data_IF_865670949270
#
_entry.id   IF_865670949270
#
_cell.length_a   1.000
_cell.length_b   1.000
_cell.length_c   1.000
_cell.angle_alpha   90.00
_cell.angle_beta   90.00
_cell.angle_gamma   90.00
#
_symmetry.space_group_name_H-M   'P 1'
#
loop_
_entity.id
_entity.type
_entity.pdbx_description
1 polymer ?
#
# COMPACT_ATOMS: atom_id res chain seq x y z
N UNK A 1 -1.28 -18.77 1.64
CA UNK A 1 0.14 -19.47 1.84
C UNK A 1 1.34 -18.38 1.24
N UNK A 2 1.20 -18.80 -0.52
CA UNK A 2 2.21 -18.09 -1.25
C UNK A 2 2.73 -16.42 -0.89
N UNK A 3 1.69 -16.22 -0.80
CA UNK A 3 1.70 -14.30 -0.38
C UNK A 3 2.10 -14.38 0.89
N UNK A 4 1.97 -14.95 1.65
CA UNK A 4 2.23 -14.48 3.42
C UNK A 4 4.10 -14.58 3.53
N UNK A 5 4.85 -16.11 2.53
CA UNK A 5 5.88 -15.76 2.62
C UNK A 5 6.41 -14.88 1.65
N UNK A 6 6.26 -14.42 0.05
CA UNK A 6 6.61 -13.72 -0.41
C UNK A 6 6.71 -12.10 -0.13
N UNK A 7 5.35 -11.63 1.25
CA UNK A 7 5.10 -10.20 1.47
C UNK A 7 5.16 -10.67 3.17
N UNK A 8 6.37 -10.83 4.07
CA UNK A 8 6.34 -10.85 5.82
C UNK A 8 5.99 -9.68 5.68
N UNK A 9 4.97 -9.23 7.17
CA UNK A 9 4.96 -7.93 7.81
C UNK A 9 6.03 -7.44 7.73
N UNK A 10 7.22 -7.75 7.92
CA UNK A 10 8.33 -6.42 8.60
C UNK A 10 8.71 -5.81 6.91
N UNK A 11 8.46 -7.15 5.82
CA UNK A 11 8.97 -5.76 4.50
C UNK A 11 7.80 -5.24 4.38
N UNK A 12 6.30 -5.45 4.54
CA UNK A 12 5.41 -4.40 4.39
C UNK A 12 5.60 -3.26 5.31
N UNK A 13 6.45 -3.11 6.36
CA UNK A 13 6.51 -2.31 7.17
C UNK A 13 7.49 -1.53 6.44
N UNK A 14 8.64 -1.77 6.13
CA UNK A 14 9.72 -1.73 5.40
C UNK A 14 9.41 -0.80 4.21
N UNK A 15 8.79 -1.59 3.48
CA UNK A 15 8.11 -0.37 2.30
C UNK A 15 7.53 0.50 2.70
N UNK A 16 6.27 0.54 3.59
CA UNK A 16 5.73 1.56 4.25
C UNK A 16 6.94 2.65 4.65
N UNK A 17 7.87 2.25 5.04
CA UNK A 17 8.97 3.07 5.77
C UNK A 17 9.60 3.97 4.55
N UNK A 18 10.15 3.27 3.47
CA UNK A 18 10.53 4.10 2.25
C UNK A 18 9.53 4.59 1.51
N UNK A 19 8.40 4.13 1.89
CA UNK A 19 7.07 5.44 0.73
C UNK A 19 7.24 6.41 1.70
N UNK A 20 7.56 6.74 2.82
CA UNK A 20 6.81 8.17 3.91
C UNK A 20 8.53 8.97 3.92
N UNK A 21 9.83 7.82 3.77
CA UNK A 21 10.82 8.95 3.27
C UNK A 21 10.80 9.23 2.02
N UNK A 22 10.29 8.78 0.80
CA UNK A 22 10.54 9.08 -0.62
C UNK A 22 9.54 9.93 -0.64
N UNK A 23 8.48 10.44 0.24
CA UNK A 23 7.65 11.39 -0.31
C UNK A 23 6.50 11.22 -1.88
N UNK A 24 5.88 12.10 -2.09
CA UNK A 24 5.34 12.27 -3.03
C UNK A 24 4.95 13.57 -3.10
N UNK A 25 4.42 13.83 -4.95
CA UNK A 25 4.33 14.97 -5.05
C UNK A 25 2.55 15.48 -5.71
N UNK A 26 2.14 16.43 -5.56
CA UNK A 26 1.04 16.73 -6.12
C UNK A 26 1.22 17.76 -7.31
N UNK A 27 0.55 17.78 -8.31
CA UNK A 27 0.79 18.92 -9.32
C UNK A 27 0.10 19.98 -8.97
N UNK A 28 0.22 21.23 -8.32
CA UNK A 28 -0.52 22.53 -8.07
C UNK A 28 -0.58 23.26 -9.47
N UNK A 29 -1.87 23.82 -9.77
CA UNK A 29 -2.41 24.35 -10.90
C UNK A 29 -1.77 25.77 -10.06
N UNK A 30 -0.97 26.47 -10.83
CA UNK A 30 -0.57 27.77 -10.53
C UNK A 30 -1.24 28.92 -9.79
N UNK A 31 -1.08 28.62 -8.42
CA UNK A 31 -1.35 29.93 -7.56
C UNK A 31 -0.43 31.22 -7.08
N UNK A 32 -1.22 32.49 -7.37
CA UNK A 32 -0.43 33.42 -7.34
C UNK A 32 -0.11 33.47 -5.97
N UNK A 33 0.89 33.60 -5.32
CA UNK A 33 1.84 34.60 -4.07
C UNK A 33 2.73 33.85 -3.26
N UNK A 34 3.39 32.41 -3.69
CA UNK A 34 4.33 31.78 -2.97
C UNK A 34 5.19 32.00 -3.82
N UNK A 35 6.60 32.98 -3.32
CA UNK A 35 7.83 32.01 -4.49
C UNK A 35 8.28 30.83 -4.33
N UNK A 36 7.90 29.89 -5.10
CA UNK A 36 8.68 28.67 -5.62
C UNK A 36 9.60 28.55 -5.14
N UNK A 37 10.69 27.46 -4.09
CA UNK A 37 11.53 27.42 -4.10
C UNK A 37 12.21 26.34 -5.51
N UNK A 38 13.47 26.63 -6.13
CA UNK A 38 14.10 25.67 -7.09
C UNK A 38 14.40 24.04 -6.29
N UNK A 39 13.69 23.23 -7.09
CA UNK A 39 13.72 21.58 -7.03
C UNK A 39 15.70 21.54 -6.81
N UNK A 40 15.80 20.34 -5.70
CA UNK A 40 17.15 20.38 -5.44
C UNK A 40 17.35 18.74 -5.35
N UNK A 41 17.74 18.32 -5.92
CA UNK A 41 17.68 16.38 -5.01
C UNK A 41 18.94 16.30 -4.05
N UNK A 42 19.41 17.34 -3.84
CA UNK A 42 20.31 17.67 -2.19
C UNK A 42 19.37 17.59 -0.94
N UNK A 43 18.03 18.34 -0.71
CA UNK A 43 17.47 19.06 -0.41
C UNK A 43 16.06 18.53 -0.25
N UNK A 44 15.84 17.82 1.43
CA UNK A 44 14.82 17.29 1.69
C UNK A 44 13.49 18.50 2.04
N UNK A 45 12.58 18.05 1.53
CA UNK A 45 11.34 19.05 1.27
C UNK A 45 10.01 18.43 2.04
N UNK A 46 9.91 19.52 3.28
CA UNK A 46 9.23 19.52 4.17
C UNK A 46 7.71 19.52 3.60
N UNK A 47 6.61 18.74 4.42
CA UNK A 47 4.97 19.07 4.04
C UNK A 47 4.63 19.98 3.56
N UNK A 48 3.78 20.15 2.38
CA UNK A 48 3.26 21.52 1.94
C UNK A 48 4.23 22.14 1.40
N UNK A 49 5.50 21.87 1.28
CA UNK A 49 6.15 23.25 0.37
C UNK A 49 6.18 22.97 -1.04
N UNK A 50 6.02 24.20 -1.69
CA UNK A 50 5.89 24.65 -3.14
C UNK A 50 7.65 24.15 -3.54
N UNK A 51 7.42 23.06 -5.00
CA UNK A 51 8.94 23.47 -5.26
C UNK A 51 8.38 23.47 -6.93
N UNK A 52 9.51 24.08 -7.83
CA UNK A 52 9.56 24.21 -9.42
C UNK A 52 9.85 23.40 -9.78
N UNK A 53 9.72 22.57 -10.73
CA UNK A 53 10.29 21.19 -11.48
C UNK A 53 10.25 21.51 -12.78
N UNK A 54 10.94 21.98 -13.77
CA UNK A 54 11.13 23.09 -15.16
C UNK A 54 9.76 24.05 -15.02
N UNK A 55 8.70 23.74 -15.84
CA UNK A 55 7.34 24.85 -16.18
C UNK A 55 6.39 24.21 -15.32
N UNK A 56 6.87 23.47 -14.15
CA UNK A 56 5.56 22.64 -13.29
C UNK A 56 5.62 23.04 -12.11
N UNK A 57 4.62 23.10 -11.11
CA UNK A 57 4.73 23.83 -9.54
C UNK A 57 4.17 22.38 -8.73
N UNK A 58 4.62 21.46 -7.98
CA UNK A 58 4.65 20.47 -6.93
C UNK A 58 4.50 21.14 -5.42
N UNK A 59 3.73 20.44 -5.17
CA UNK A 59 3.10 20.53 -3.43
C UNK A 59 4.12 19.06 -3.18
N UNK A 60 4.51 19.26 -1.93
CA UNK A 60 5.06 17.87 -1.40
C UNK A 60 4.07 17.55 -0.32
N UNK A 61 3.19 16.43 -0.47
CA UNK A 61 2.76 15.75 0.31
C UNK A 61 2.98 14.64 1.79
N UNK A 62 4.23 14.45 1.45
CA UNK A 62 5.36 13.38 2.43
C UNK A 62 5.32 14.02 3.55
N UNK A 63 5.85 13.35 4.55
CA UNK A 63 6.05 14.29 5.75
C UNK A 63 7.69 14.79 5.44
N UNK A 64 8.73 13.85 4.71
CA UNK A 64 9.95 14.11 4.17
C UNK A 64 9.65 13.73 2.87
N UNK A 65 9.63 14.47 1.86
CA UNK A 65 9.62 14.38 0.10
C UNK A 65 11.56 14.66 -0.38
N UNK A 66 11.76 13.64 -0.91
CA UNK A 66 13.19 12.74 -2.37
C UNK A 66 12.60 12.69 -3.01
N UNK A 67 11.78 12.33 -3.43
CA UNK A 67 11.38 12.18 -4.55
C UNK A 67 11.50 13.03 -6.09
N UNK A 68 11.68 12.49 -6.70
CA UNK A 68 11.62 13.22 -8.06
C UNK A 68 10.45 13.96 -8.72
N UNK A 69 10.26 15.12 -8.80
CA UNK A 69 8.66 15.91 -8.98
C UNK A 69 8.65 15.14 -10.55
N UNK A 70 7.35 14.67 -11.16
CA UNK A 70 7.37 14.31 -12.06
C UNK A 70 7.42 12.62 -12.63
N UNK A 71 7.56 12.17 -11.92
CA UNK A 71 7.92 10.63 -11.97
C UNK A 71 6.46 9.80 -11.74
N UNK A 72 6.00 9.24 -12.69
CA UNK A 72 4.65 8.20 -12.03
C UNK A 72 5.05 7.01 -11.33
N UNK A 73 6.39 6.60 -11.25
CA UNK A 73 6.57 5.61 -9.96
C UNK A 73 6.67 5.73 -9.21
N UNK A 74 7.56 7.04 -8.63
CA UNK A 74 7.12 7.81 -7.51
C UNK A 74 6.11 7.93 -6.88
N UNK A 75 5.21 8.37 -7.67
CA UNK A 75 4.19 8.85 -7.07
C UNK A 75 2.90 7.73 -6.77
N UNK A 76 3.10 6.54 -7.64
CA UNK A 76 2.04 5.46 -7.64
C UNK A 76 3.03 4.70 -6.44
N UNK A 77 4.09 4.53 -6.29
CA UNK A 77 4.63 3.70 -4.98
C UNK A 77 4.54 4.77 -4.04
N UNK A 78 4.51 5.88 -4.05
CA UNK A 78 4.23 6.66 -2.59
C UNK A 78 2.41 6.38 -2.58
N UNK A 79 1.71 6.36 -3.50
CA UNK A 79 0.08 6.49 -3.24
C UNK A 79 -0.29 5.30 -3.05
N UNK A 80 0.82 3.47 -3.50
CA UNK A 80 0.31 2.45 -2.60
C UNK A 80 1.00 2.08 -1.50
N UNK A 81 1.56 2.77 -0.89
CA UNK A 81 2.33 2.40 -0.04
C UNK A 81 2.24 3.79 1.50
N UNK A 82 1.65 4.67 0.98
CA UNK A 82 1.09 5.91 1.79
C UNK A 82 0.56 5.37 3.36
N UNK A 83 -0.86 4.24 3.40
CA UNK A 83 -1.22 3.60 4.44
C UNK A 83 -0.66 2.19 4.19
N UNK A 84 -0.46 1.89 5.23
CA UNK A 84 0.09 0.07 5.49
C UNK A 84 -1.28 -0.68 5.82
N UNK A 85 -2.52 0.03 6.11
CA UNK A 85 -4.02 -0.70 5.88
C UNK A 85 -4.55 -1.02 4.59
N UNK A 86 -3.85 0.37 3.15
CA UNK A 86 -3.76 -0.37 2.06
C UNK A 86 -3.87 -1.51 1.09
N UNK A 87 -2.47 -1.60 1.71
CA UNK A 87 -1.80 -2.91 1.34
C UNK A 87 -2.87 -4.31 1.85
N UNK A 88 -2.60 -3.98 2.86
CA UNK A 88 -3.09 -5.07 3.61
C UNK A 88 -4.75 -5.06 3.13
N UNK A 89 -5.79 -4.07 2.77
CA UNK A 89 -6.67 -4.12 2.21
C UNK A 89 -7.05 -5.39 0.64
N UNK A 90 -5.79 -4.53 0.22
CA UNK A 90 -6.28 -5.13 -1.26
C UNK A 90 -5.44 -6.88 -0.84
N UNK A 91 -4.27 -7.15 0.02
CA UNK A 91 -4.18 -8.37 -0.07
C UNK A 91 -5.38 -9.02 0.16
N UNK A 92 -5.97 -8.92 1.25
CA UNK A 92 -7.49 -9.70 1.87
C UNK A 92 -8.37 -9.54 0.74
N UNK A 93 -8.52 -8.41 0.08
CA UNK A 93 -9.56 -8.76 -1.33
C UNK A 93 -9.28 -10.01 -2.32
N UNK A 94 -8.07 -9.76 -2.81
CA UNK A 94 -7.61 -10.66 -3.66
C UNK A 94 -7.61 -11.87 -2.77
N UNK A 95 -7.06 -12.42 -1.65
CA UNK A 95 -7.97 -13.33 -0.76
C UNK A 95 -9.29 -14.32 -1.22
N UNK A 96 -9.84 -12.85 -0.59
CA UNK A 96 -11.06 -13.31 -1.01
C UNK A 96 -11.69 -13.89 -1.69
N UNK A 97 -11.55 -12.88 -2.67
CA UNK A 97 -11.69 -13.29 -4.28
C UNK A 97 -11.35 -14.98 -4.83
N UNK A 98 -9.92 -15.11 -4.22
CA UNK A 98 -9.68 -16.44 -4.57
C UNK A 98 -10.44 -17.60 -3.68
N UNK A 99 -10.56 -17.23 -2.43
CA UNK A 99 -11.45 -17.70 -1.68
C UNK A 99 -13.15 -18.24 -2.07
N UNK A 100 -13.69 -17.62 -2.65
CA UNK A 100 -15.00 -16.96 -3.68
C UNK A 100 -14.57 -18.09 -5.08
N UNK A 101 -13.50 -17.90 -5.47
CA UNK A 101 -13.28 -18.97 -6.63
C UNK A 101 -13.17 -20.29 -6.44
N UNK A 102 -12.50 -20.74 -5.52
CA UNK A 102 -12.36 -21.67 -5.07
C UNK A 102 -13.58 -22.52 -4.16
N UNK A 103 -14.74 -21.82 -3.80
CA UNK A 103 -15.70 -22.33 -3.24
C UNK A 103 -17.05 -22.36 -4.89
N UNK A 104 -16.90 -21.50 -5.81
CA UNK A 104 -17.39 -21.97 -7.27
C UNK A 104 -17.31 -23.09 -7.84
N UNK A 105 -15.72 -23.51 -7.31
CA UNK A 105 -14.73 -24.74 -8.55
C UNK A 105 -15.32 -26.08 -7.47
N UNK A 106 -15.25 -25.63 -6.29
CA UNK A 106 -15.85 -27.28 -5.54
C UNK A 106 -17.43 -27.59 -6.08
N UNK A 107 -18.49 -26.49 -6.13
CA UNK A 107 -19.89 -26.82 -6.40
C UNK A 107 -19.83 -27.03 -8.06
N UNK A 108 -18.92 -27.11 -9.18
CA UNK A 108 -18.64 -27.09 -10.28
C UNK A 108 -17.99 -28.61 -10.36
N UNK A 109 -17.21 -29.43 -9.31
CA UNK A 109 -16.48 -30.69 -9.39
C UNK A 109 -17.30 -32.01 -9.10
N UNK A 110 -17.18 -32.56 -10.28
CA UNK A 110 -17.72 -33.78 -10.49
C UNK A 110 -17.18 -35.17 -10.04
N UNK A 111 -15.33 -34.40 -10.00
CA UNK A 111 -14.35 -35.94 -9.41
C UNK A 111 -14.18 -35.42 -8.15
N UNK A 112 -14.30 -36.80 -7.36
CA UNK A 112 -13.87 -37.11 -5.55
C UNK A 112 -12.28 -36.25 -5.39
N UNK A 113 -11.16 -36.84 -6.44
CA UNK A 113 -10.33 -36.38 -5.89
C UNK A 113 -9.84 -34.70 -6.14
N UNK A 114 -10.74 -34.05 -7.37
CA UNK A 114 -10.51 -32.79 -7.41
C UNK A 114 -11.39 -31.78 -6.04
N UNK A 115 -12.43 -32.14 -5.71
CA UNK A 115 -12.98 -32.20 -4.27
C UNK A 115 -11.91 -32.00 -3.32
N UNK A 116 -11.02 -33.52 -3.00
CA UNK A 116 -10.33 -33.26 -2.09
C UNK A 116 -9.02 -32.53 -1.84
N UNK A 117 -8.84 -32.36 -3.17
CA UNK A 117 -7.71 -31.11 -3.29
C UNK A 117 -8.04 -29.55 -3.42
N UNK A 118 -9.37 -29.08 -3.51
CA UNK A 118 -9.44 -28.11 -3.41
C UNK A 118 -9.94 -27.43 -2.03
N UNK A 119 -10.79 -28.43 -1.51
CA UNK A 119 -10.96 -28.70 -0.21
C UNK A 119 -9.82 -28.37 1.16
N UNK A 120 -8.67 -28.81 0.49
CA UNK A 120 -7.43 -29.30 1.23
C UNK A 120 -6.61 -27.22 1.33
N UNK A 121 -6.89 -27.06 -0.21
CA UNK A 121 -6.31 -25.67 -0.24
C UNK A 121 -7.36 -24.39 0.24
N UNK A 122 -8.52 -24.80 0.06
CA UNK A 122 -9.65 -23.76 1.21
C UNK A 122 -9.49 -23.64 2.29
N UNK A 123 -9.51 -24.62 2.99
CA UNK A 123 -8.96 -24.54 4.99
C UNK A 123 -7.70 -23.96 4.91
N UNK A 124 -6.58 -23.85 3.95
CA UNK A 124 -5.57 -23.06 4.24
C UNK A 124 -5.61 -21.98 3.90
N UNK A 125 -6.59 -21.46 2.74
CA UNK A 125 -6.70 -20.13 2.49
C UNK A 125 -7.54 -19.18 3.24
N UNK A 126 -8.67 -20.44 4.44
CA UNK A 126 -9.14 -19.80 5.47
C UNK A 126 -8.01 -19.27 6.67
N UNK A 127 -7.21 -20.18 7.13
CA UNK A 127 -6.34 -19.88 8.15
C UNK A 127 -5.41 -18.98 7.89
N UNK A 128 -5.60 -18.52 6.38
CA UNK A 128 -4.37 -17.15 5.28
C UNK A 128 -5.07 -16.02 5.81
N UNK A 129 -6.53 -16.10 5.54
CA UNK A 129 -7.87 -14.56 5.55
C UNK A 129 -7.95 -14.45 7.14
N UNK A 130 -7.80 -15.43 7.96
CA UNK A 130 -7.93 -15.20 9.70
C UNK A 130 -6.76 -14.48 9.98
N UNK A 131 -5.83 -15.07 9.72
CA UNK A 131 -4.35 -14.44 10.00
C UNK A 131 -4.52 -13.00 9.55
N UNK A 132 -4.63 -12.69 8.34
CA UNK A 132 -4.84 -11.04 7.97
C UNK A 132 -5.60 -10.54 8.27
N UNK A 133 -6.91 -10.95 8.70
CA UNK A 133 -7.83 -10.49 9.61
C UNK A 133 -7.85 -10.31 11.18
N UNK A 134 -6.82 -10.85 11.83
CA UNK A 134 -6.27 -10.62 13.04
C UNK A 134 -4.64 -9.63 13.22
N UNK A 135 -4.28 -9.70 12.11
CA UNK A 135 -2.94 -8.81 12.22
C UNK A 135 -3.17 -7.36 11.62
N UNK A 136 -4.13 -7.16 10.74
CA UNK A 136 -4.86 -5.98 10.31
C UNK A 136 -5.44 -5.29 11.51
N UNK A 137 -6.56 -5.96 12.72
CA UNK A 137 -7.00 -5.57 13.54
C UNK A 137 -5.98 -5.35 14.46
N UNK A 138 -4.70 -6.22 14.69
CA UNK A 138 -3.63 -5.65 15.72
C UNK A 138 -3.28 -4.25 15.16
N UNK A 139 -2.76 -4.20 13.84
CA UNK A 139 -2.08 -2.69 13.25
C UNK A 139 -3.24 -2.18 13.92
N UNK A 140 -4.52 -1.68 13.55
CA UNK A 140 -5.19 -0.70 13.85
C UNK A 140 -5.52 -0.34 15.11
N UNK A 141 -5.09 -1.07 15.88
CA UNK A 141 -5.16 -1.00 17.21
C UNK A 141 -3.72 -0.44 17.64
N UNK A 142 -2.67 -0.24 17.20
CA UNK A 142 -2.02 0.19 17.33
C UNK A 142 -1.56 1.58 16.62
N UNK A 143 -2.03 2.26 15.60
CA UNK A 143 -2.30 2.83 14.89
C UNK A 143 -3.32 4.03 15.55
N UNK A 144 -4.02 3.33 16.31
CA UNK A 144 -5.24 3.92 17.07
C UNK A 144 -4.35 4.97 18.69
N UNK A 145 -3.44 3.88 19.12
CA UNK A 145 -2.97 4.09 20.40
C UNK A 145 -1.90 5.15 19.88
N UNK A 146 -0.88 5.38 18.25
CA UNK A 146 -0.43 6.60 17.94
C UNK A 146 -1.15 7.53 17.78
N UNK A 147 -2.05 7.50 16.99
CA UNK A 147 -2.79 8.75 16.55
C UNK A 147 -3.87 9.42 17.92
N UNK A 148 -3.93 9.03 18.84
CA UNK A 148 -4.84 9.35 19.99
C UNK A 148 -6.08 9.99 19.94
N UNK A 149 -6.64 9.17 19.44
CA UNK A 149 -8.29 9.11 18.89
C UNK A 149 -8.63 7.94 19.25
#
# INVERSE_FOLDING_TARGET
MLMMFMLPLNYCDALHQCALHLGGWERYPCGHRDTPHVWSALTVWPHGVLVRHGKLLYRALGIHNVAIPGDSHHGRFFFMFESPLRLINWMATVLLLLVIYQLFMVTRSHSWHQLLSVSGLLIFNYLTIYRVFRDRWALQVVIRERTGT
#
